data_IF_658229481875
#
_entry.id   IF_658229481875
#
_cell.length_a   1.000
_cell.length_b   1.000
_cell.length_c   1.000
_cell.angle_alpha   90.00
_cell.angle_beta   90.00
_cell.angle_gamma   90.00
#
_symmetry.space_group_name_H-M   'P 1'
#
loop_
_entity.id
_entity.type
_entity.pdbx_description
1 polymer ?
#
# COMPACT_ATOMS: atom_id res chain seq x y z
N UNK A 1 0.52 -10.92 -9.50
CA UNK A 1 -0.16 -9.95 -8.68
C UNK A 1 0.08 -9.78 -7.14
N UNK A 2 0.26 -10.37 -6.05
CA UNK A 2 0.57 -10.34 -4.79
C UNK A 2 1.79 -9.62 -3.81
N UNK A 3 2.52 -8.86 -5.27
CA UNK A 3 3.70 -8.34 -4.85
C UNK A 3 4.36 -7.11 -4.96
N UNK A 4 4.31 -6.42 -4.18
CA UNK A 4 5.09 -4.92 -4.60
C UNK A 4 6.62 -4.75 -4.46
N UNK A 5 7.21 -3.71 -5.34
CA UNK A 5 8.28 -4.54 -5.22
C UNK A 5 8.71 -2.49 -4.55
N UNK A 6 9.16 -2.44 -3.62
CA UNK A 6 10.08 -0.72 -3.04
C UNK A 6 11.57 -0.45 -3.13
N UNK A 7 11.51 0.22 -3.97
CA UNK A 7 13.36 0.83 -3.43
C UNK A 7 13.39 1.92 -3.20
N UNK A 8 14.93 2.41 -3.39
CA UNK A 8 15.46 4.00 -2.98
C UNK A 8 15.49 3.69 -1.12
N UNK A 9 16.13 3.35 -0.66
CA UNK A 9 16.46 3.11 0.60
C UNK A 9 16.59 4.41 1.16
N UNK A 10 15.60 4.62 2.95
CA UNK A 10 15.97 5.85 3.55
C UNK A 10 16.94 5.65 4.44
N UNK A 11 17.37 6.80 4.99
CA UNK A 11 19.09 6.92 5.68
C UNK A 11 18.22 6.76 7.07
N UNK A 12 18.52 5.41 7.72
CA UNK A 12 18.49 5.08 9.34
C UNK A 12 18.28 6.03 10.45
N UNK A 13 20.15 6.42 10.00
CA UNK A 13 20.61 7.35 11.03
C UNK A 13 21.66 8.07 10.42
N UNK A 14 22.41 8.89 10.96
CA UNK A 14 23.22 9.94 10.62
C UNK A 14 24.58 9.15 11.24
N UNK A 15 25.68 9.35 10.42
CA UNK A 15 26.81 9.20 10.92
C UNK A 15 27.46 9.20 12.44
N UNK A 16 27.88 9.08 13.74
CA UNK A 16 28.83 9.63 14.60
C UNK A 16 29.42 10.33 14.77
N UNK A 17 28.82 11.31 15.59
CA UNK A 17 30.05 12.35 15.25
C UNK A 17 30.07 12.61 17.37
N UNK A 18 30.47 13.62 17.27
CA UNK A 18 31.65 13.67 18.89
C UNK A 18 30.07 14.01 19.61
N UNK A 19 29.02 14.16 19.27
CA UNK A 19 28.06 14.60 20.08
C UNK A 19 26.67 13.42 20.45
N UNK A 20 26.94 12.92 19.19
CA UNK A 20 25.81 11.60 19.12
C UNK A 20 26.44 10.11 19.26
N UNK A 21 28.01 10.12 19.45
CA UNK A 21 28.68 9.00 19.91
C UNK A 21 28.51 8.23 21.26
N UNK A 22 27.76 6.98 21.31
CA UNK A 22 27.54 6.11 22.19
C UNK A 22 28.76 5.69 23.45
N UNK A 23 29.75 5.52 23.30
CA UNK A 23 30.91 5.34 23.54
C UNK A 23 31.83 6.20 24.03
N UNK A 24 31.48 6.98 25.45
CA UNK A 24 31.82 7.75 26.36
C UNK A 24 34.03 8.11 26.56
N UNK A 25 34.42 6.78 26.66
CA UNK A 25 35.70 6.59 26.93
C UNK A 25 36.38 7.22 25.38
N UNK A 26 36.34 6.50 24.23
CA UNK A 26 36.57 6.71 22.76
C UNK A 26 35.21 7.52 22.11
N UNK A 27 35.64 8.63 21.61
CA UNK A 27 34.24 8.99 20.62
C UNK A 27 34.78 8.94 19.77
N UNK A 28 33.68 8.15 19.22
CA UNK A 28 33.49 7.04 17.91
C UNK A 28 33.01 8.58 17.01
N UNK A 29 33.92 8.65 15.58
CA UNK A 29 33.94 9.94 14.69
C UNK A 29 33.17 9.11 13.21
N UNK A 30 32.01 8.67 12.71
CA UNK A 30 32.03 8.18 11.74
C UNK A 30 32.40 9.08 10.34
N UNK A 31 32.82 8.95 9.50
CA UNK A 31 33.52 9.79 8.15
C UNK A 31 33.12 9.07 7.17
N UNK A 32 31.21 8.81 6.50
CA UNK A 32 31.15 8.11 5.51
C UNK A 32 31.40 8.65 4.11
N UNK A 33 32.65 7.82 3.46
CA UNK A 33 33.13 7.84 2.10
C UNK A 33 32.20 8.14 1.09
N UNK A 34 31.32 7.46 1.04
CA UNK A 34 30.23 7.12 0.01
C UNK A 34 29.07 6.86 0.49
N UNK A 35 28.11 6.01 -0.35
CA UNK A 35 26.69 5.55 -0.07
C UNK A 35 26.88 3.95 0.58
N UNK A 36 28.00 3.21 0.30
CA UNK A 36 28.16 1.97 0.85
C UNK A 36 28.12 2.31 2.32
N UNK A 37 29.03 3.32 2.97
CA UNK A 37 29.53 3.24 4.40
C UNK A 37 27.93 4.31 5.20
N UNK A 38 27.37 4.40 4.51
CA UNK A 38 25.98 4.93 5.19
C UNK A 38 24.87 4.10 5.81
N UNK A 39 23.59 3.87 6.61
CA UNK A 39 22.97 3.12 6.93
C UNK A 39 21.71 3.04 6.98
N UNK A 40 21.32 2.50 5.97
CA UNK A 40 20.38 2.57 5.11
C UNK A 40 18.96 1.79 5.58
N UNK A 41 17.93 2.14 5.66
CA UNK A 41 16.92 1.45 6.00
C UNK A 41 15.84 1.13 4.93
N UNK A 42 15.56 0.06 4.16
CA UNK A 42 14.68 -1.19 3.57
C UNK A 42 13.55 -0.23 3.13
N UNK A 43 13.01 0.37 2.40
CA UNK A 43 11.65 0.90 2.11
C UNK A 43 10.55 0.43 2.51
N UNK A 44 11.05 -0.71 2.24
CA UNK A 44 9.61 -2.18 2.54
C UNK A 44 9.21 -1.33 4.03
N UNK A 45 10.14 -1.25 5.20
CA UNK A 45 9.70 -0.27 6.43
C UNK A 45 8.77 0.89 6.61
N UNK A 46 9.16 1.67 5.48
CA UNK A 46 8.27 2.71 5.57
C UNK A 46 7.04 2.44 5.32
N UNK A 47 7.12 1.87 4.16
CA UNK A 47 5.68 1.42 3.50
C UNK A 47 4.81 0.47 4.72
N UNK A 48 5.45 -0.39 5.33
CA UNK A 48 4.86 -1.57 6.19
C UNK A 48 4.55 -0.10 7.50
N UNK A 49 4.79 0.98 7.96
CA UNK A 49 4.94 1.84 8.68
C UNK A 49 3.68 2.74 8.30
N UNK A 50 3.64 3.04 7.29
CA UNK A 50 2.05 3.77 6.82
C UNK A 50 1.38 2.33 6.67
N UNK A 51 1.20 1.79 5.85
CA UNK A 51 -0.01 0.62 6.20
C UNK A 51 -0.54 0.00 7.63
N UNK A 52 0.69 0.06 8.40
CA UNK A 52 -0.07 0.04 10.01
C UNK A 52 -0.16 1.72 10.64
N UNK A 53 -0.18 2.48 10.00
CA UNK A 53 -0.74 3.45 10.75
C UNK A 53 -1.80 3.83 9.75
N UNK A 54 -2.12 3.44 8.80
CA UNK A 54 -3.79 3.66 8.37
C UNK A 54 -4.38 2.82 9.01
N UNK A 55 -3.72 1.42 9.21
CA UNK A 55 -4.73 0.40 10.21
C UNK A 55 -4.66 0.92 11.45
N UNK A 56 -4.17 1.40 12.55
CA UNK A 56 -4.47 2.00 13.53
C UNK A 56 -5.59 3.37 13.54
N UNK A 57 -5.60 4.03 12.50
CA UNK A 57 -6.64 5.32 12.21
C UNK A 57 -7.47 5.16 11.94
N UNK A 58 -7.83 4.16 10.46
CA UNK A 58 -8.85 3.92 10.22
C UNK A 58 -9.09 2.50 10.52
N UNK A 59 -9.30 1.60 10.92
CA UNK A 59 -9.37 -0.02 10.69
C UNK A 59 -8.91 -0.68 9.29
N UNK A 60 -8.86 0.49 8.27
CA UNK A 60 -8.24 -0.35 7.15
C UNK A 60 -6.66 0.14 6.91
N UNK A 61 -6.19 -0.89 6.22
CA UNK A 61 -4.61 -0.56 5.43
C UNK A 61 -3.92 -0.39 4.48
N UNK A 62 -5.32 0.73 4.13
CA UNK A 62 -5.59 1.24 2.58
C UNK A 62 -4.65 2.54 2.61
N UNK A 63 -4.96 3.83 3.61
CA UNK A 63 -4.37 5.05 3.27
C UNK A 63 -2.66 5.14 3.40
N UNK A 64 -2.09 4.77 2.22
CA UNK A 64 -0.74 4.79 2.18
C UNK A 64 -0.48 5.68 0.80
N UNK A 65 -1.01 5.92 0.21
CA UNK A 65 -0.62 7.04 -0.58
C UNK A 65 -1.00 8.02 -0.98
N UNK A 66 -0.31 9.28 -1.45
CA UNK A 66 -1.06 10.99 -1.40
C UNK A 66 0.13 11.58 -0.45
N UNK A 67 0.30 12.75 -0.56
CA UNK A 67 1.17 13.36 0.44
C UNK A 67 0.26 14.08 1.38
N UNK A 68 -1.04 14.12 1.16
CA UNK A 68 -1.90 14.59 2.50
C UNK A 68 -3.03 13.46 2.17
N UNK A 69 -2.88 12.51 2.03
CA UNK A 69 -4.00 11.25 2.34
C UNK A 69 -3.18 10.23 2.96
N UNK A 70 -1.79 10.37 3.46
CA UNK A 70 -1.75 9.31 4.80
C UNK A 70 -0.23 8.87 3.57
N UNK A 71 0.30 8.81 2.25
CA UNK A 71 1.71 8.44 2.24
C UNK A 71 2.77 9.08 2.28
N UNK A 72 2.40 9.94 3.54
CA UNK A 72 3.56 11.19 3.75
C UNK A 72 4.94 9.87 4.91
N UNK A 73 5.83 9.82 5.35
CA UNK A 73 6.81 9.98 5.50
C UNK A 73 7.57 10.98 6.48
N UNK A 74 7.49 11.36 7.83
CA UNK A 74 8.16 12.46 7.85
C UNK A 74 9.59 12.06 9.09
N UNK A 75 10.14 13.25 9.41
CA UNK A 75 11.09 12.93 10.49
C UNK A 75 12.26 11.86 10.29
N UNK A 76 12.42 12.09 9.05
CA UNK A 76 13.39 11.20 8.72
C UNK A 76 15.08 11.92 8.40
N UNK A 77 16.10 11.12 8.74
CA UNK A 77 17.09 11.50 9.04
C UNK A 77 18.22 12.02 7.19
N UNK A 78 18.50 13.18 7.18
CA UNK A 78 18.82 13.72 5.98
C UNK A 78 20.18 13.82 5.40
N UNK A 79 20.66 13.51 4.77
CA UNK A 79 22.14 13.56 3.84
C UNK A 79 22.35 14.67 2.90
N UNK A 80 23.11 15.40 2.67
CA UNK A 80 23.83 16.04 1.75
C UNK A 80 24.39 15.44 0.48
N UNK A 81 23.83 15.69 -0.29
CA UNK A 81 24.14 14.86 -1.71
C UNK A 81 24.15 16.30 -3.00
N UNK A 82 25.95 17.10 -3.30
CA UNK A 82 26.59 17.60 -4.13
C UNK A 82 25.99 17.25 -5.33
N UNK A 83 25.38 18.43 -6.01
CA UNK A 83 25.47 18.38 -7.26
C UNK A 83 26.54 18.41 -7.78
N UNK A 84 27.06 17.43 -9.27
CA UNK A 84 27.76 17.59 -10.19
C UNK A 84 28.69 18.62 -10.86
N UNK A 85 28.16 19.84 -10.18
CA UNK A 85 28.52 21.15 -10.67
C UNK A 85 29.22 22.04 -9.65
N UNK A 86 30.39 22.04 -9.89
CA UNK A 86 31.03 23.37 -9.13
C UNK A 86 30.79 24.25 -8.34
N UNK A 87 30.48 24.62 -7.14
CA UNK A 87 29.94 25.98 -6.40
C UNK A 87 27.90 25.60 -6.31
N UNK A 88 28.12 24.73 -6.81
CA UNK A 88 26.54 24.42 -6.02
C UNK A 88 26.34 24.12 -4.46
N UNK A 89 25.34 24.42 -4.03
CA UNK A 89 24.61 24.30 -2.41
C UNK A 89 24.09 22.68 -2.40
N UNK A 90 24.56 21.76 -2.05
CA UNK A 90 24.45 20.34 -1.88
C UNK A 90 23.03 20.36 -1.71
N UNK A 91 22.36 19.29 -2.05
CA UNK A 91 20.28 19.43 -1.63
C UNK A 91 20.61 17.97 -0.45
N UNK A 92 20.08 18.41 0.45
CA UNK A 92 19.86 17.74 1.90
C UNK A 92 18.62 16.90 1.17
N UNK A 93 18.53 15.44 1.34
CA UNK A 93 17.38 14.88 1.14
C UNK A 93 17.37 13.23 1.94
N UNK A 94 16.13 12.82 2.38
CA UNK A 94 16.20 11.45 3.16
C UNK A 94 16.10 10.22 2.48
N UNK A 95 16.61 10.34 1.30
CA UNK A 95 16.71 8.72 0.18
C UNK A 95 18.14 8.94 -0.35
N UNK A 96 18.67 7.89 -0.50
CA UNK A 96 20.25 7.56 -1.56
C UNK A 96 20.02 7.85 -2.63
N UNK A 97 18.99 8.25 -3.39
CA UNK A 97 18.75 9.33 -4.68
C UNK A 97 17.07 9.85 -4.37
N UNK A 98 17.78 11.28 -4.92
CA UNK A 98 16.28 12.11 -5.39
C UNK A 98 15.83 11.65 -6.19
N UNK A 99 14.25 11.34 -6.03
CA UNK A 99 13.36 10.56 -6.79
C UNK A 99 11.79 11.89 -6.73
N UNK A 100 12.39 12.32 -7.82
CA UNK A 100 11.14 13.12 -8.10
C UNK A 100 9.63 12.37 -8.23
N UNK A 101 8.58 13.45 -8.09
CA UNK A 101 6.89 13.05 -8.39
C UNK A 101 6.89 12.51 -9.64
N UNK A 102 7.29 12.85 -10.98
CA UNK A 102 6.94 12.74 -12.30
C UNK A 102 7.96 11.09 -12.32
N UNK A 103 9.16 11.17 -12.00
CA UNK A 103 10.06 9.85 -11.71
C UNK A 103 9.21 8.93 -10.88
N UNK A 104 8.74 8.83 -9.93
CA UNK A 104 8.16 7.69 -9.26
C UNK A 104 6.66 7.73 -10.03
N UNK A 105 5.97 8.55 -11.04
CA UNK A 105 4.79 7.81 -11.84
C UNK A 105 5.26 7.15 -12.49
N UNK A 106 6.61 7.51 -13.62
CA UNK A 106 6.92 6.70 -14.55
C UNK A 106 7.24 5.34 -13.65
N UNK A 107 8.56 5.35 -12.56
CA UNK A 107 7.94 4.07 -11.94
C UNK A 107 7.38 3.35 -12.02
N UNK A 108 6.32 3.73 -11.36
CA UNK A 108 4.91 2.74 -11.15
C UNK A 108 4.36 2.90 -12.44
N UNK A 109 4.81 2.91 -13.39
CA UNK A 109 4.01 2.61 -14.56
C UNK A 109 4.53 0.45 -15.03
N UNK A 110 5.87 1.09 -14.28
CA UNK A 110 7.23 -0.50 -14.45
C UNK A 110 6.75 -1.47 -13.60
N UNK A 111 6.07 -1.03 -12.66
CA UNK A 111 5.80 -2.04 -11.18
C UNK A 111 7.04 -2.00 -9.98
N UNK A 112 7.38 -0.52 -10.06
CA UNK A 112 7.50 -0.03 -8.85
C UNK A 112 7.72 0.76 -8.12
N UNK A 113 7.13 0.73 -6.61
CA UNK A 113 7.41 1.46 -6.14
C UNK A 113 8.61 1.74 -5.15
N UNK A 114 8.72 3.65 -5.65
CA UNK A 114 9.52 4.33 -4.79
C UNK A 114 9.43 5.06 -4.45
N UNK A 115 10.27 6.11 -3.15
CA UNK A 115 9.72 6.54 -2.35
C UNK A 115 10.06 8.18 -2.83
N UNK A 116 9.19 9.33 -2.80
CA UNK A 116 9.35 10.36 -3.51
C UNK A 116 9.84 11.39 -2.31
N UNK A 117 10.92 11.82 -2.43
CA UNK A 117 11.68 12.98 -1.50
C UNK A 117 10.41 14.48 -1.98
N UNK A 118 9.86 14.71 -0.53
CA UNK A 118 9.24 15.99 -0.38
C UNK A 118 10.27 17.30 -0.57
N UNK A 119 10.03 18.54 -1.21
CA UNK A 119 10.65 19.41 -1.55
C UNK A 119 10.95 19.88 -0.31
N UNK A 120 11.96 20.78 -0.05
CA UNK A 120 12.53 21.44 1.20
C UNK A 120 12.11 20.64 2.73
N UNK A 121 12.69 18.84 2.31
CA UNK A 121 11.38 18.62 4.09
C UNK A 121 12.52 17.50 4.16
N UNK A 122 12.64 16.89 5.04
CA UNK A 122 13.08 15.77 5.80
C UNK A 122 12.01 14.89 5.49
N UNK A 123 11.10 14.54 4.43
CA UNK A 123 10.38 13.55 4.11
C UNK A 123 9.87 12.89 2.69
N UNK A 124 9.36 11.88 2.78
CA UNK A 124 9.47 11.45 1.32
C UNK A 124 7.61 10.87 1.44
N UNK A 125 7.33 10.84 0.12
CA UNK A 125 5.17 10.46 -0.13
C UNK A 125 5.72 9.29 -0.78
N UNK A 126 4.36 8.47 -0.56
CA UNK A 126 4.53 7.68 -1.57
C UNK A 126 3.27 8.25 -2.76
N UNK A 127 3.15 8.24 -3.69
CA UNK A 127 2.05 8.89 -5.06
C UNK A 127 1.34 7.53 -5.18
N UNK A 128 1.96 6.42 -5.72
CA UNK A 128 1.25 5.39 -5.86
C UNK A 128 2.12 4.19 -5.70
N UNK A 129 1.39 2.83 -5.26
CA UNK A 129 1.60 1.71 -4.64
C UNK A 129 0.98 0.66 -5.52
N UNK A 130 2.10 0.58 -6.78
CA UNK A 130 1.87 -0.86 -7.70
C UNK A 130 2.30 -1.30 -7.19
N UNK A 131 1.38 -3.39 -7.61
CA UNK A 131 2.01 -4.54 -7.92
C UNK A 131 3.63 -4.54 -8.73
N UNK A 132 3.98 -5.14 -8.96
CA UNK A 132 5.12 -5.87 -9.90
C UNK A 132 4.47 -6.51 -11.19
N UNK A 133 3.64 -6.65 -10.80
CA UNK A 133 2.51 -7.50 -12.23
C UNK A 133 2.50 -5.60 -13.15
N UNK A 134 3.03 -6.08 -14.42
CA UNK A 134 3.00 -4.80 -15.32
C UNK A 134 1.89 -5.94 -16.63
N UNK A 135 0.57 -5.90 -16.48
CA UNK A 135 0.06 -6.81 -17.78
C UNK A 135 0.71 -6.25 -19.27
N UNK A 136 0.87 -7.35 -19.62
CA UNK A 136 1.53 -7.16 -21.11
C UNK A 136 0.94 -6.26 -21.95
N UNK A 137 1.21 -5.84 -23.11
CA UNK A 137 0.81 -4.75 -24.14
C UNK A 137 0.41 -5.60 -24.37
N UNK A 138 -1.64 -4.80 -25.23
CA UNK A 138 -2.61 -5.49 -25.81
C UNK A 138 -2.12 -5.52 -27.30
N UNK A 139 -1.64 -6.77 -27.39
CA UNK A 139 -1.90 -7.44 -29.11
C UNK A 139 -3.00 -7.05 -30.07
N UNK A 140 -2.12 -5.73 -30.78
CA UNK A 140 -3.79 -5.35 -31.93
C UNK A 140 -2.98 -5.91 -33.06
N UNK A 141 -3.70 -7.38 -33.15
CA UNK A 141 -3.58 -8.14 -34.35
C UNK A 141 -5.09 -8.14 -34.93
N UNK A 142 -5.57 -7.50 -35.90
CA UNK A 142 -6.50 -7.91 -36.78
C UNK A 142 -6.65 -9.47 -37.38
N UNK A 143 -7.09 -9.91 -36.44
CA UNK A 143 -7.73 -11.05 -37.21
C UNK A 143 -8.59 -11.95 -36.02
N UNK A 144 -9.78 -12.72 -37.31
CA UNK A 144 -11.27 -12.97 -36.14
C UNK A 144 -10.65 -14.40 -35.44
N UNK A 145 -9.35 -14.95 -35.48
CA UNK A 145 -9.19 -16.53 -35.35
C UNK A 145 -7.97 -16.48 -33.88
N UNK A 146 -8.02 -15.19 -33.15
CA UNK A 146 -7.04 -15.86 -32.25
C UNK A 146 -7.80 -15.70 -30.64
N UNK A 147 -7.96 -16.85 -29.60
CA UNK A 147 -8.47 -16.97 -28.65
C UNK A 147 -8.38 -15.60 -27.57
N UNK A 148 -8.89 -15.47 -26.96
CA UNK A 148 -8.94 -13.95 -26.13
C UNK A 148 -7.10 -14.53 -25.01
N UNK A 149 -6.59 -13.18 -25.29
CA UNK A 149 -5.45 -13.52 -24.27
C UNK A 149 -6.15 -13.44 -22.63
N UNK A 150 -5.68 -14.56 -21.82
CA UNK A 150 -6.18 -14.11 -20.13
C UNK A 150 -5.29 -13.14 -19.94
N UNK A 151 -5.68 -11.63 -20.34
CA UNK A 151 -4.68 -10.68 -19.16
C UNK A 151 -5.51 -10.18 -18.10
N UNK A 152 -5.18 -10.44 -17.01
CA UNK A 152 -5.45 -10.23 -15.34
C UNK A 152 -5.41 -8.60 -15.37
N UNK A 153 -5.75 -8.06 -15.05
CA UNK A 153 -6.07 -6.61 -14.54
C UNK A 153 -4.89 -6.16 -13.56
N UNK A 154 -4.39 -5.18 -13.78
CA UNK A 154 -3.10 -4.66 -13.14
C UNK A 154 -4.21 -3.85 -11.45
N UNK A 155 -3.57 -4.52 -10.58
CA UNK A 155 -4.63 -4.10 -9.38
C UNK A 155 -3.34 -3.60 -7.99
N UNK A 156 -3.67 -2.44 -7.82
CA UNK A 156 -2.22 -2.01 -7.07
C UNK A 156 -2.45 -2.77 -5.83
N UNK A 157 -1.42 -2.12 -4.74
CA UNK A 157 -1.15 -2.75 -3.35
C UNK A 157 -2.41 -2.39 -2.54
N UNK A 158 -2.51 -0.99 -2.32
CA UNK A 158 -3.79 -0.52 -1.58
C UNK A 158 -5.30 -1.55 -2.08
N UNK A 159 -5.23 -1.79 -3.15
CA UNK A 159 -6.69 -2.51 -3.39
C UNK A 159 -6.53 -3.85 -3.29
N UNK A 160 -5.28 -4.43 -3.34
CA UNK A 160 -4.89 -6.20 -2.58
C UNK A 160 -4.88 -5.91 -1.17
N UNK A 161 -4.84 -5.19 -0.57
CA UNK A 161 -4.81 -4.46 1.12
C UNK A 161 -6.39 -4.49 1.54
N UNK A 162 -6.64 -4.01 0.92
CA UNK A 162 -8.55 -3.60 0.88
C UNK A 162 -9.23 -5.18 0.37
N UNK A 163 -8.77 -6.15 -0.36
CA UNK A 163 -9.55 -6.86 -0.15
C UNK A 163 -9.43 -7.94 0.77
N UNK A 164 -8.04 -8.26 1.00
CA UNK A 164 -7.73 -8.76 1.78
C UNK A 164 -8.13 -8.49 3.29
N UNK A 165 -8.56 -7.59 3.76
CA UNK A 165 -9.09 -6.76 4.93
C UNK A 165 -10.20 -7.40 4.65
N UNK A 166 -11.48 -6.98 3.84
CA UNK A 166 -12.65 -7.95 3.74
C UNK A 166 -12.49 -9.49 3.72
N UNK A 167 -12.16 -10.21 2.70
CA UNK A 167 -11.50 -11.11 3.05
C UNK A 167 -11.19 -11.66 4.33
N UNK A 168 -10.28 -11.85 4.82
CA UNK A 168 -10.01 -11.87 6.58
C UNK A 168 -11.07 -11.86 7.02
N UNK A 169 -12.28 -10.74 7.21
CA UNK A 169 -12.94 -10.48 7.94
C UNK A 169 -14.23 -11.43 7.74
N UNK A 170 -15.00 -11.69 6.30
CA UNK A 170 -15.91 -12.76 6.41
C UNK A 170 -15.30 -13.80 6.42
N UNK A 171 -14.27 -14.32 6.16
CA UNK A 171 -13.39 -15.43 6.51
C UNK A 171 -13.48 -15.67 8.59
N UNK A 172 -13.23 -14.87 8.91
CA UNK A 172 -13.48 -14.65 10.43
C UNK A 172 -15.13 -14.74 10.97
N UNK A 173 -15.83 -14.07 10.38
CA UNK A 173 -17.65 -14.09 11.00
C UNK A 173 -18.23 -15.56 10.89
N UNK A 174 -17.83 -15.57 8.80
CA UNK A 174 -18.57 -17.02 8.72
C UNK A 174 -18.53 -18.00 9.34
N UNK A 175 -17.18 -18.20 9.36
CA UNK A 175 -16.45 -19.32 10.36
C UNK A 175 -17.60 -19.41 12.02
N UNK A 176 -17.84 -18.24 12.46
CA UNK A 176 -18.65 -18.32 13.41
C UNK A 176 -20.36 -18.88 13.12
N UNK A 177 -20.56 -18.92 12.34
CA UNK A 177 -21.76 -19.27 11.91
C UNK A 177 -22.47 -20.33 11.36
N UNK A 178 -23.38 -20.99 11.84
CA UNK A 178 -23.93 -22.28 11.73
C UNK A 178 -24.10 -22.18 10.44
N UNK A 179 -24.09 -23.37 9.64
CA UNK A 179 -24.14 -23.81 8.05
C UNK A 179 -25.49 -23.87 8.18
N UNK A 180 -26.25 -24.38 9.33
CA UNK A 180 -27.73 -24.35 8.92
C UNK A 180 -28.98 -23.46 9.10
N UNK A 181 -28.13 -22.28 9.13
CA UNK A 181 -29.15 -21.08 9.64
C UNK A 181 -29.75 -20.72 8.56
N UNK A 182 -31.02 -19.98 8.55
CA UNK A 182 -31.64 -19.44 7.52
C UNK A 182 -31.18 -18.50 6.81
N UNK A 183 -31.09 -18.26 5.93
CA UNK A 183 -30.16 -17.33 4.89
C UNK A 183 -30.87 -15.81 5.17
N UNK A 184 -32.37 -15.95 5.37
CA UNK A 184 -32.95 -14.43 5.60
C UNK A 184 -33.04 -14.14 6.73
N UNK A 185 -32.26 -15.13 7.90
CA UNK A 185 -32.03 -14.39 9.23
C UNK A 185 -30.66 -13.80 9.23
N UNK A 186 -29.60 -14.18 8.40
CA UNK A 186 -28.65 -13.99 8.16
C UNK A 186 -27.88 -12.55 7.50
N UNK A 187 -28.69 -12.32 6.53
CA UNK A 187 -28.80 -11.44 6.03
C UNK A 187 -28.31 -10.04 6.53
N UNK A 188 -29.56 -10.08 7.28
CA UNK A 188 -29.07 -8.07 7.90
C UNK A 188 -27.98 -8.14 9.06
N UNK A 189 -28.07 -9.54 9.57
CA UNK A 189 -26.69 -9.70 10.49
C UNK A 189 -25.09 -9.72 9.69
N UNK A 190 -24.98 -9.96 8.36
CA UNK A 190 -23.62 -10.22 7.96
C UNK A 190 -23.70 -8.86 7.26
N UNK A 191 -25.20 -7.87 6.67
CA UNK A 191 -25.16 -6.43 6.43
C UNK A 191 -24.26 -5.78 7.38
N UNK A 192 -25.09 -5.79 8.60
CA UNK A 192 -24.76 -4.94 9.47
C UNK A 192 -23.28 -5.43 10.05
N UNK A 193 -22.53 -6.66 10.31
CA UNK A 193 -21.23 -6.65 10.43
C UNK A 193 -20.17 -6.28 9.67
N UNK A 194 -20.92 -6.53 8.31
CA UNK A 194 -19.64 -5.94 7.25
C UNK A 194 -19.63 -3.91 7.33
N UNK A 195 -20.93 -3.73 7.16
CA UNK A 195 -20.66 -2.18 7.90
C UNK A 195 -19.81 -1.84 8.79
N UNK A 196 -19.69 -2.58 10.35
CA UNK A 196 -18.59 -2.48 11.22
C UNK A 196 -17.41 -2.31 10.73
N UNK A 197 -16.73 -2.21 9.18
CA UNK A 197 -15.55 -2.59 8.72
C UNK A 197 -15.26 -0.87 8.76
N UNK A 198 -16.56 -0.24 8.70
CA UNK A 198 -16.34 1.10 8.35
C UNK A 198 -15.93 2.36 9.25
N UNK A 199 -16.68 1.74 11.04
CA UNK A 199 -16.98 2.80 11.94
C UNK A 199 -15.92 3.61 12.17
N UNK A 200 -14.37 3.23 11.78
CA UNK A 200 -13.43 4.03 12.00
C UNK A 200 -12.96 5.25 11.22
N UNK A 201 -13.64 4.93 9.89
CA UNK A 201 -13.28 6.11 9.02
C UNK A 201 -14.48 5.40 7.80
N UNK A 202 -15.95 6.39 8.75
CA UNK A 202 -16.99 6.52 7.76
C UNK A 202 -16.75 6.61 6.36
N UNK A 203 -17.45 5.97 5.14
CA UNK A 203 -16.93 6.20 3.75
C UNK A 203 -18.14 7.48 3.37
N UNK A 204 -18.07 8.36 2.27
CA UNK A 204 -18.78 9.05 1.71
C UNK A 204 -19.39 8.73 0.64
N UNK A 205 -19.31 7.56 0.24
CA UNK A 205 -20.12 6.66 -1.04
C UNK A 205 -19.88 5.62 -1.25
N UNK A 206 -19.32 4.87 -0.23
CA UNK A 206 -19.37 2.87 -0.77
C UNK A 206 -20.28 2.47 -0.57
N UNK A 207 -20.50 1.66 -1.19
CA UNK A 207 -21.94 1.07 -1.79
C UNK A 207 -22.00 -0.69 -1.40
N UNK A 208 -22.40 -0.85 -0.45
CA UNK A 208 -22.42 -2.26 -0.02
C UNK A 208 -23.89 -3.49 -0.55
N UNK A 209 -23.83 -4.33 -0.61
CA UNK A 209 -24.69 -5.51 -1.18
C UNK A 209 -24.21 -6.76 -0.40
N UNK A 210 -25.11 -7.25 0.13
CA UNK A 210 -25.14 -8.76 1.11
C UNK A 210 -26.05 -9.51 0.77
N UNK A 211 -25.78 -10.65 0.32
CA UNK A 211 -26.98 -11.62 0.04
C UNK A 211 -26.31 -12.93 0.89
N UNK A 212 -27.30 -14.06 1.44
CA UNK A 212 -27.15 -15.20 2.11
C UNK A 212 -27.59 -16.17 0.90
N UNK A 213 -27.34 -17.22 0.57
CA UNK A 213 -28.44 -18.21 -0.02
C UNK A 213 -27.92 -19.53 0.13
N UNK A 214 -28.52 -20.22 0.10
CA UNK A 214 -28.48 -21.72 -0.04
C UNK A 214 -28.81 -22.23 -1.38
N UNK A 215 -27.44 -23.01 -1.64
CA UNK A 215 -27.15 -23.86 -2.70
C UNK A 215 -27.15 -25.43 -2.40
N UNK A 216 -26.50 -26.23 -3.63
CA UNK A 216 -26.64 -27.41 -3.30
C UNK A 216 -25.32 -28.06 -2.63
N UNK A 217 -24.44 -27.00 -2.57
CA UNK A 217 -23.05 -26.75 -2.35
C UNK A 217 -23.09 -26.75 -0.31
N UNK A 218 -24.24 -26.01 0.00
CA UNK A 218 -24.58 -25.35 1.20
C UNK A 218 -25.00 -24.47 1.68
N UNK A 219 -24.55 -23.21 1.87
CA UNK A 219 -25.15 -22.05 2.47
C UNK A 219 -23.65 -21.02 2.64
N UNK A 220 -23.93 -19.83 1.29
CA UNK A 220 -23.22 -18.97 1.27
C UNK A 220 -23.74 -17.48 1.29
N UNK A 221 -22.36 -16.69 1.85
CA UNK A 221 -22.84 -15.40 1.88
C UNK A 221 -21.66 -14.80 0.75
N UNK A 222 -22.74 -13.81 -0.05
CA UNK A 222 -22.08 -13.00 -1.39
C UNK A 222 -22.22 -11.45 -0.95
N UNK A 223 -21.05 -10.85 -1.02
CA UNK A 223 -20.87 -9.89 -0.60
C UNK A 223 -20.20 -8.82 -1.66
N UNK A 224 -21.08 -7.85 -2.18
CA UNK A 224 -20.28 -7.08 -3.13
C UNK A 224 -19.93 -5.62 -3.10
N UNK A 225 -19.47 -4.89 -2.93
CA UNK A 225 -18.63 -3.72 -2.00
C UNK A 225 -18.22 -3.04 -3.75
N UNK A 226 -18.72 -1.28 -3.78
CA UNK A 226 -18.58 -0.36 -4.59
C UNK A 226 -17.36 0.67 -3.74
N UNK A 227 -16.23 0.61 -3.44
CA UNK A 227 -15.60 1.28 -2.61
C UNK A 227 -15.41 3.04 -3.27
N UNK A 228 -15.58 3.06 -4.10
CA UNK A 228 -15.61 4.73 -5.03
C UNK A 228 -14.56 5.62 -4.16
N UNK A 229 -13.58 5.47 -4.45
CA UNK A 229 -11.94 5.63 -4.13
C UNK A 229 -11.85 6.03 -2.20
N UNK A 230 -12.19 5.29 -2.12
CA UNK A 230 -12.88 4.83 0.18
C UNK A 230 -10.94 4.35 0.33
N UNK A 231 -10.55 5.77 1.20
CA UNK A 231 -9.28 5.51 1.25
C UNK A 231 -7.95 5.73 0.45
N UNK A 232 -8.12 5.60 -0.74
CA UNK A 232 -7.22 5.47 -2.25
C UNK A 232 -7.62 4.55 -3.04
N UNK A 233 -8.47 3.08 -2.96
CA UNK A 233 -8.94 2.40 -3.58
C UNK A 233 -9.34 2.11 -4.88
N UNK A 234 -8.75 1.79 -5.77
CA UNK A 234 -9.20 2.27 -7.09
C UNK A 234 -10.23 1.06 -7.99
N UNK A 235 -10.51 0.22 -7.00
CA UNK A 235 -11.71 -1.12 -7.57
C UNK A 235 -12.83 -0.34 -7.66
N UNK A 236 -13.48 -0.85 -8.82
CA UNK A 236 -15.16 -0.21 -9.21
C UNK A 236 -15.78 -1.02 -8.38
N UNK A 237 -15.68 -2.03 -8.33
CA UNK A 237 -16.11 -3.13 -7.60
C UNK A 237 -15.51 -4.47 -7.11
N UNK A 238 -16.20 -4.85 -5.79
CA UNK A 238 -15.94 -6.32 -5.63
C UNK A 238 -16.86 -7.37 -5.27
N UNK A 239 -16.63 -8.53 -5.64
CA UNK A 239 -17.59 -9.55 -5.43
C UNK A 239 -16.75 -10.71 -5.04
N UNK A 240 -17.21 -11.31 -3.25
CA UNK A 240 -16.59 -11.90 -2.93
C UNK A 240 -17.76 -13.22 -2.27
N UNK A 241 -18.04 -14.43 -2.83
CA UNK A 241 -19.01 -15.13 -2.52
C UNK A 241 -18.13 -16.59 -1.44
N UNK A 242 -19.11 -16.87 -0.57
CA UNK A 242 -17.87 -17.66 0.91
C UNK A 242 -19.08 -18.64 1.30
N UNK A 243 -18.80 -19.90 1.86
CA UNK A 243 -19.49 -21.02 2.06
C UNK A 243 -19.81 -20.23 3.56
N UNK A 244 -20.67 -19.98 4.24
CA UNK A 244 -21.01 -20.44 5.63
C UNK A 244 -21.05 -21.57 6.67
N UNK A 245 -20.28 -21.92 7.79
CA UNK A 245 -19.82 -22.82 8.75
C UNK A 245 -18.53 -23.33 8.34
#
# INVERSE_FOLDING_TARGET
RWIAIAMNRALARAGYDKATSRVREAAIVELPSDQGAMVWLAPAYLVGALVLGSFRDTGWPCRIIGARTGGLVDNLQVHEIKSGYEGDEGVAIPTEAFISTDTQRDLAKAGVLALASAPNSDAVYVHAAPTAYVPPEKRTYDSATTEPEDRLERVSLVDQLFVGRVVQFLRALLSKLPASSDPAELQPVLEAAVWTLFENAPPAGVELKVKAHTTDEGLFATVTIRPRRYLGVALEEISLEMPVG
#
